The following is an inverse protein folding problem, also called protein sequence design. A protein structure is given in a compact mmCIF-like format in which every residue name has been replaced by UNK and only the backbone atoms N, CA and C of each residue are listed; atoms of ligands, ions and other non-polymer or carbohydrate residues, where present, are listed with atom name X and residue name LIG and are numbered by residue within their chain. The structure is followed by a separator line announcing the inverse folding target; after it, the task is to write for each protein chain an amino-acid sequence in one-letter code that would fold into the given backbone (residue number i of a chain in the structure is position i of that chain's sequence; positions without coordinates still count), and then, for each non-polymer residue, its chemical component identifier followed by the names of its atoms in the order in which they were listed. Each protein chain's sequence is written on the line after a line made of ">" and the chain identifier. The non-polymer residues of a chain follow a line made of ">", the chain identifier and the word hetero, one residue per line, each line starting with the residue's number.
data_IF_531977645211
#
_entry.id   IF_531977645211
#
_cell.length_a   1.000
_cell.length_b   1.000
_cell.length_c   1.000
_cell.angle_alpha   90.00
_cell.angle_beta   90.00
_cell.angle_gamma   90.00
#
_symmetry.space_group_name_H-M   'P 1'
#
loop_
_entity.id
_entity.type
_entity.pdbx_description
1 polymer ?
#
# COMPACT_ATOMS: atom_id res chain seq x y z
N UNK A 1 7.24 -15.10 -20.88
CA UNK A 1 7.00 -14.24 -19.87
C UNK A 1 6.72 -15.44 -18.91
N UNK A 2 7.76 -15.36 -18.02
CA UNK A 2 7.70 -15.79 -16.08
C UNK A 2 6.87 -15.05 -15.40
N UNK A 3 6.29 -15.78 -14.15
CA UNK A 3 5.43 -15.40 -13.63
C UNK A 3 3.79 -14.78 -13.99
N UNK A 4 3.54 -15.50 -15.12
CA UNK A 4 2.62 -14.61 -15.50
C UNK A 4 1.06 -15.04 -14.90
N UNK A 5 0.94 -15.79 -13.92
CA UNK A 5 -0.34 -16.03 -13.22
C UNK A 5 -0.57 -14.56 -12.59
N UNK A 6 0.65 -14.77 -11.49
CA UNK A 6 1.26 -13.50 -10.63
C UNK A 6 1.02 -12.16 -11.24
N UNK A 7 1.52 -12.06 -12.61
CA UNK A 7 1.41 -10.39 -13.34
C UNK A 7 0.04 -10.63 -13.50
N UNK A 8 -1.16 -11.58 -13.54
CA UNK A 8 -2.33 -11.38 -14.13
C UNK A 8 -2.94 -11.22 -12.52
N UNK A 9 -2.61 -11.55 -11.12
CA UNK A 9 -3.04 -11.29 -10.13
C UNK A 9 -3.06 -9.78 -9.43
N UNK A 10 -1.69 -9.28 -10.12
CA UNK A 10 -1.43 -7.70 -9.69
C UNK A 10 -2.39 -6.88 -10.76
N UNK A 11 -2.48 -7.42 -11.87
CA UNK A 11 -3.93 -6.59 -12.80
C UNK A 11 -5.27 -6.45 -12.29
N UNK A 12 -5.40 -7.47 -11.88
CA UNK A 12 -6.61 -7.96 -11.13
C UNK A 12 -6.85 -6.48 -9.75
N UNK A 13 -5.75 -6.88 -8.77
CA UNK A 13 -5.63 -6.07 -7.27
C UNK A 13 -5.43 -4.62 -7.98
N UNK A 14 -4.76 -3.93 -8.83
CA UNK A 14 -4.64 -3.01 -9.48
C UNK A 14 -6.22 -2.16 -9.94
N UNK A 15 -6.75 -3.23 -10.85
CA UNK A 15 -7.88 -2.94 -11.04
C UNK A 15 -9.14 -2.55 -10.08
N UNK A 16 -9.34 -3.63 -8.74
CA UNK A 16 -9.61 -3.30 -7.41
C UNK A 16 -9.84 -2.16 -6.81
N UNK A 17 -8.18 -1.85 -6.70
CA UNK A 17 -7.98 -0.41 -6.30
C UNK A 17 -8.62 0.69 -6.85
N UNK A 18 -8.98 0.70 -8.30
CA UNK A 18 -9.78 1.62 -8.99
C UNK A 18 -11.16 1.55 -8.27
N UNK A 19 -11.42 0.24 -8.24
CA UNK A 19 -13.39 0.11 -8.25
C UNK A 19 -13.66 0.57 -6.91
N UNK A 20 -12.67 0.29 -5.79
CA UNK A 20 -12.45 0.74 -3.97
C UNK A 20 -12.51 2.18 -3.68
N UNK A 21 -11.75 2.92 -5.10
CA UNK A 21 -11.77 4.40 -5.23
C UNK A 21 -10.08 5.03 -3.63
N UNK A 22 -9.14 3.76 -3.96
CA UNK A 22 -8.36 3.74 -3.40
C UNK A 22 -7.09 4.73 -4.00
N UNK A 23 -6.91 4.82 -5.10
CA UNK A 23 -6.21 5.65 -6.04
C UNK A 23 -7.20 6.22 -7.16
N UNK A 24 -6.23 7.08 -7.61
CA UNK A 24 -7.01 8.25 -8.87
C UNK A 24 -5.97 7.89 -9.76
N UNK A 25 -6.24 7.61 -11.12
CA UNK A 25 -5.40 7.58 -12.54
C UNK A 25 -4.68 6.71 -12.80
N UNK A 26 -2.74 6.78 -12.14
CA UNK A 26 -1.73 5.98 -11.86
C UNK A 26 -1.21 6.18 -11.31
N UNK A 27 -2.13 6.70 -9.75
CA UNK A 27 -1.21 6.76 -8.91
C UNK A 27 -1.17 5.46 -7.72
N UNK A 28 -0.10 5.13 -6.89
CA UNK A 28 0.03 3.95 -6.10
C UNK A 28 0.66 3.14 -6.84
N UNK A 29 1.39 1.59 -6.69
CA UNK A 29 1.62 0.71 -6.97
C UNK A 29 1.25 -0.73 -5.99
N UNK A 30 2.15 -1.27 -6.77
CA UNK A 30 2.16 -3.26 -5.89
C UNK A 30 3.02 -3.29 -6.49
N UNK A 31 3.89 -4.63 -5.59
CA UNK A 31 5.39 -4.88 -5.59
C UNK A 31 4.64 -6.31 -4.79
N UNK A 32 5.03 -7.62 -5.36
CA UNK A 32 5.42 -8.82 -5.19
C UNK A 32 6.45 -9.77 -5.01
N UNK A 33 6.46 -10.62 -4.05
CA UNK A 33 7.95 -10.85 -3.87
C UNK A 33 7.68 -12.40 -4.64
N UNK A 34 8.23 -12.86 -5.31
CA UNK A 34 8.45 -14.23 -6.05
C UNK A 34 8.82 -15.23 -5.61
N UNK A 35 8.28 -16.60 -5.58
CA UNK A 35 9.19 -18.19 -4.40
C UNK A 35 10.46 -18.20 -4.74
N UNK A 36 11.41 -17.41 -5.90
CA UNK A 36 12.34 -17.69 -6.78
C UNK A 36 13.05 -15.92 -5.79
N UNK A 37 12.69 -15.31 -5.27
CA UNK A 37 13.21 -13.90 -4.19
C UNK A 37 13.43 -13.03 -4.90
N UNK A 38 12.80 -13.26 -6.18
CA UNK A 38 12.55 -11.58 -7.22
C UNK A 38 11.53 -11.04 -7.05
N UNK A 39 11.14 -10.14 -7.58
CA UNK A 39 10.32 -8.86 -7.17
C UNK A 39 9.29 -8.90 -8.81
N UNK A 40 8.69 -8.68 -8.90
CA UNK A 40 7.39 -8.23 -9.71
C UNK A 40 6.94 -6.66 -9.24
N UNK A 41 6.92 -5.93 -9.94
CA UNK A 41 6.11 -4.07 -9.43
C UNK A 41 5.48 -3.83 -10.94
N UNK A 42 4.24 -3.12 -10.49
CA UNK A 42 3.74 -1.89 -11.51
C UNK A 42 4.66 -1.16 -11.77
N UNK A 43 4.24 -0.85 -13.07
CA UNK A 43 5.14 0.22 -14.06
C UNK A 43 5.03 1.77 -13.61
N UNK A 44 6.11 3.01 -13.60
CA UNK A 44 5.84 3.75 -13.40
C UNK A 44 4.57 5.04 -14.46
N UNK A 45 3.88 5.74 -13.81
CA UNK A 45 3.39 6.68 -14.49
C UNK A 45 2.07 6.09 -15.69
N UNK A 46 1.84 4.47 -15.34
CA UNK A 46 1.00 4.08 -16.43
C UNK A 46 -0.36 3.65 -15.85
N UNK A 47 -1.53 3.98 -16.31
CA UNK A 47 -2.84 3.75 -16.32
C UNK A 47 -3.18 2.17 -15.66
N UNK A 48 -3.90 1.58 -14.76
CA UNK A 48 -3.89 0.50 -14.93
C UNK A 48 -5.25 -0.47 -15.55
N UNK A 49 -6.22 0.69 -16.08
CA UNK A 49 -6.90 0.09 -17.01
C UNK A 49 -6.93 -0.41 -18.30
N UNK A 50 -5.34 0.16 -18.77
CA UNK A 50 -4.87 -0.24 -19.75
C UNK A 50 -3.23 -1.28 -19.86
N UNK A 51 -2.95 -1.37 -18.63
CA UNK A 51 -1.75 -2.05 -18.22
C UNK A 51 -2.12 -3.97 -18.80
N UNK A 52 -1.35 -4.14 -19.04
CA UNK A 52 -0.67 -5.17 -19.66
C UNK A 52 0.03 -6.27 -18.70
N UNK A 53 -0.07 -7.83 -18.84
CA UNK A 53 0.83 -8.77 -17.76
C UNK A 53 1.99 -8.60 -18.07
N UNK A 54 2.58 -8.31 -19.45
CA UNK A 54 4.30 -7.99 -20.15
C UNK A 54 4.48 -6.18 -19.23
N UNK A 55 3.50 -5.68 -19.23
CA UNK A 55 3.93 -4.31 -18.32
C UNK A 55 4.63 -4.20 -17.03
N UNK A 56 4.48 -5.30 -16.42
CA UNK A 56 4.65 -5.34 -15.16
C UNK A 56 6.17 -5.55 -15.15
N UNK A 57 6.99 -5.47 -14.23
CA UNK A 57 8.24 -5.44 -14.42
C UNK A 57 8.92 -6.20 -13.18
N UNK A 58 9.48 -7.62 -13.52
CA UNK A 58 10.52 -8.32 -12.56
C UNK A 58 11.45 -7.47 -12.45
N UNK A 59 12.14 -7.70 -10.82
CA UNK A 59 13.45 -7.63 -10.45
C UNK A 59 14.18 -7.92 -9.84
N UNK A 60 15.31 -7.90 -9.67
CA UNK A 60 16.06 -8.73 -8.90
C UNK A 60 16.37 -8.10 -7.25
N UNK A 61 16.60 -8.33 -6.17
CA UNK A 61 16.83 -8.45 -4.80
C UNK A 61 17.44 -6.67 -4.77
N UNK A 62 18.44 -6.16 -5.71
CA UNK A 62 18.79 -4.89 -5.79
C UNK A 62 18.38 -3.81 -6.60
N UNK A 63 17.39 -4.24 -7.23
CA UNK A 63 16.23 -3.47 -7.92
C UNK A 63 16.51 -3.48 -9.64
N UNK A 64 17.63 -4.24 -10.05
CA UNK A 64 18.24 -4.53 -11.53
C UNK A 64 17.07 -5.06 -12.51
N UNK A 65 16.08 -4.95 -13.30
CA UNK A 65 15.25 -5.06 -13.91
C UNK A 65 15.71 -6.48 -14.78
N UNK A 66 14.99 -7.69 -14.50
CA UNK A 66 15.32 -8.83 -15.44
C UNK A 66 14.80 -9.02 -16.50
N UNK A 67 13.25 -8.62 -15.85
CA UNK A 67 12.31 -8.51 -17.06
C UNK A 67 11.25 -7.76 -17.55
N UNK A 68 11.14 -7.22 -18.44
CA UNK A 68 10.16 -5.97 -19.18
C UNK A 68 11.05 -5.10 -19.55
N UNK A 69 10.14 -4.01 -19.91
CA UNK A 69 10.44 -3.28 -20.63
C UNK A 69 9.85 -1.81 -20.09
N UNK A 70 9.10 -1.34 -19.49
CA UNK A 70 9.00 -0.58 -18.56
C UNK A 70 9.57 -0.10 -17.81
N UNK A 71 9.74 1.13 -17.32
CA UNK A 71 10.21 1.81 -15.98
C UNK A 71 9.46 0.79 -14.66
N UNK A 72 10.25 0.24 -14.34
CA UNK A 72 9.21 0.62 -12.29
C UNK A 72 8.81 1.36 -12.01
N UNK A 73 7.95 1.14 -10.81
CA UNK A 73 7.26 2.26 -10.15
C UNK A 73 8.87 3.02 -9.14
N UNK A 74 8.47 4.52 -9.58
CA UNK A 74 9.78 4.92 -8.42
C UNK A 74 9.70 4.57 -6.87
N UNK A 75 8.56 4.09 -6.50
CA UNK A 75 8.68 4.01 -4.92
C UNK A 75 9.59 2.20 -5.08
N UNK A 76 9.93 2.04 -5.65
CA UNK A 76 10.53 0.72 -5.86
C UNK A 76 11.68 0.70 -4.77
N UNK A 77 12.37 1.79 -4.41
CA UNK A 77 14.07 1.67 -3.39
C UNK A 77 12.83 1.48 -2.04
N UNK A 78 11.69 2.26 -1.77
CA UNK A 78 11.20 1.92 -0.66
C UNK A 78 10.32 0.55 -0.59
N UNK A 79 9.68 0.15 -1.58
CA UNK A 79 9.28 -1.26 -1.11
C UNK A 79 10.38 -2.51 -1.15
N UNK A 80 11.40 -2.61 -1.71
CA UNK A 80 12.04 -3.09 -1.55
C UNK A 80 13.50 -3.70 -0.36
N UNK A 81 13.26 -2.13 0.03
CA UNK A 81 13.45 -1.64 1.76
C UNK A 81 12.56 -2.54 2.59
N UNK A 82 11.46 -2.58 2.58
CA UNK A 82 10.71 -3.10 3.14
C UNK A 82 10.58 -4.59 3.34
N UNK A 83 10.15 -5.01 1.84
CA UNK A 83 10.80 -6.77 1.67
C UNK A 83 11.71 -7.13 2.47
N UNK A 84 12.95 -6.27 2.46
CA UNK A 84 14.80 -6.65 3.41
C UNK A 84 14.01 -6.74 4.52
N UNK A 85 13.22 -5.76 5.17
CA UNK A 85 12.90 -5.31 6.86
C UNK A 85 11.79 -6.32 7.36
N UNK A 86 11.27 -7.25 6.23
CA UNK A 86 9.81 -7.95 6.48
C UNK A 86 9.42 -9.21 6.07
N UNK A 87 10.35 -10.02 6.01
CA UNK A 87 11.07 -11.65 5.80
C UNK A 87 9.50 -12.14 5.45
N UNK A 88 8.83 -12.04 6.06
CA UNK A 88 7.30 -12.66 6.54
C UNK A 88 6.42 -11.98 5.20
N UNK A 89 6.65 -10.72 4.73
CA UNK A 89 5.79 -10.18 3.86
C UNK A 89 6.24 -10.95 2.40
N UNK A 90 4.95 -10.93 1.57
CA UNK A 90 5.15 -11.28 -0.25
C UNK A 90 4.77 -10.40 -0.48
N UNK A 91 4.02 -9.65 -0.44
CA UNK A 91 2.89 -8.39 -0.85
C UNK A 91 2.74 -6.94 -0.34
N UNK A 92 3.25 -5.90 -1.17
CA UNK A 92 3.15 -4.56 -1.07
C UNK A 92 2.02 -3.97 -1.75
N UNK A 93 1.43 -3.37 -1.61
CA UNK A 93 0.37 -2.39 -2.03
C UNK A 93 0.34 -0.59 -1.66
N UNK A 94 1.13 0.53 -2.30
CA UNK A 94 1.26 1.55 -2.18
C UNK A 94 -0.16 2.47 -2.45
N UNK A 95 -1.24 3.17 -2.01
CA UNK A 95 -2.24 4.03 -2.05
C UNK A 95 -2.40 5.29 -1.94
N UNK A 96 -2.79 5.99 -2.67
CA UNK A 96 -3.36 7.44 -2.51
C UNK A 96 -4.76 7.64 -1.74
N UNK A 97 -5.24 6.86 -0.72
CA UNK A 97 -6.47 6.53 -0.60
C UNK A 97 -6.67 7.90 0.49
N UNK A 98 -8.34 8.42 0.04
CA UNK A 98 -8.62 9.73 0.85
C UNK A 98 -8.79 9.73 2.13
N UNK A 99 -9.25 8.85 2.80
CA UNK A 99 -9.94 9.13 4.55
C UNK A 99 -8.51 8.42 5.08
N UNK A 100 -7.83 7.63 5.06
CA UNK A 100 -7.19 7.33 5.40
C UNK A 100 -5.64 8.27 5.62
N UNK A 101 -5.73 8.66 4.43
CA UNK A 101 -4.82 9.85 4.16
C UNK A 101 -5.31 11.05 5.03
N UNK A 102 -6.63 11.02 5.03
CA UNK A 102 -7.18 12.27 6.37
C UNK A 102 -6.73 11.69 7.25
N UNK A 103 -6.81 10.89 7.73
CA UNK A 103 -6.69 10.32 9.43
C UNK A 103 -5.35 10.99 9.52
N UNK A 104 -4.34 10.29 8.55
CA UNK A 104 -2.89 11.04 8.76
C UNK A 104 -2.58 13.03 8.75
N UNK A 105 -3.35 13.21 8.89
CA UNK A 105 -3.31 14.60 8.93
C UNK A 105 -3.55 14.79 10.09
N UNK A 106 -4.56 14.31 10.97
CA UNK A 106 -5.13 15.13 12.20
C UNK A 106 -4.71 14.05 13.32
N UNK A 107 -4.17 12.84 13.36
CA UNK A 107 -3.89 12.21 13.98
C UNK A 107 -2.86 11.31 13.77
N UNK A 108 -2.29 10.67 14.80
CA UNK A 108 -0.69 10.06 14.90
C UNK A 108 -0.91 8.46 14.79
N UNK A 109 -2.08 7.72 14.65
CA UNK A 109 -2.88 6.72 14.48
C UNK A 109 -4.08 5.91 13.86
N UNK A 110 -4.96 5.21 13.19
CA UNK A 110 -5.89 4.67 12.86
C UNK A 110 -6.32 3.54 14.35
N UNK A 111 -6.99 3.81 15.23
CA UNK A 111 -7.51 2.93 16.10
C UNK A 111 -7.86 1.72 15.38
N UNK A 112 -8.03 0.23 16.06
CA UNK A 112 -8.75 -0.58 15.06
C UNK A 112 -10.21 -0.69 16.07
N UNK A 113 -10.90 0.19 15.29
CA UNK A 113 -12.09 0.72 15.95
C UNK A 113 -13.15 -0.10 15.18
N UNK A 114 -12.97 -0.97 13.99
CA UNK A 114 -13.68 -2.13 13.46
C UNK A 114 -13.00 -3.41 13.17
N UNK A 115 -14.06 -4.08 13.66
CA UNK A 115 -13.50 -5.70 13.49
C UNK A 115 -12.77 -6.20 12.52
N UNK A 116 -13.00 -6.19 11.09
CA UNK A 116 -12.06 -5.71 9.37
C UNK A 116 -10.89 -5.33 9.51
N UNK A 117 -10.88 -4.07 10.25
CA UNK A 117 -9.67 -3.39 10.09
C UNK A 117 -8.24 -4.33 11.09
N UNK A 118 -9.49 -4.46 12.31
CA UNK A 118 -8.33 -5.42 13.43
C UNK A 118 -7.60 -6.52 13.33
N UNK A 119 -8.65 -6.97 12.08
CA UNK A 119 -8.04 -8.65 11.69
C UNK A 119 -7.24 -8.11 10.79
N UNK A 120 -7.45 -7.28 9.79
CA UNK A 120 -7.01 -7.47 8.60
C UNK A 120 -5.33 -6.46 8.84
N UNK A 121 -4.94 -5.29 9.75
CA UNK A 121 -4.09 -4.84 9.78
C UNK A 121 -3.67 -4.49 11.35
N UNK A 122 -4.14 -4.79 12.62
CA UNK A 122 -3.93 -5.06 13.84
C UNK A 122 -4.54 -4.04 14.59
N UNK A 123 -3.89 -3.70 15.85
CA UNK A 123 -4.77 -3.11 17.30
C UNK A 123 -4.98 -1.69 16.68
N UNK A 124 -3.75 -1.19 16.18
CA UNK A 124 -3.82 0.16 15.00
C UNK A 124 -3.14 0.31 14.46
N UNK A 125 -3.40 1.27 13.07
CA UNK A 125 -2.25 1.29 12.21
C UNK A 125 -1.88 2.97 12.13
N UNK A 126 -0.60 2.81 12.71
CA UNK A 126 0.53 4.19 12.83
C UNK A 126 0.46 5.23 11.54
N UNK A 127 0.93 6.76 12.03
CA UNK A 127 0.92 7.59 10.62
C UNK A 127 2.33 7.54 10.92
N UNK A 128 3.56 7.20 9.92
CA UNK A 128 4.04 7.07 9.49
C UNK A 128 4.75 9.14 9.65
N UNK A 129 5.95 9.72 10.21
CA UNK A 129 6.36 11.13 9.48
C UNK A 129 6.26 11.54 8.37
N UNK A 130 6.20 12.85 7.60
CA UNK A 130 6.34 12.81 6.20
C UNK A 130 7.65 13.00 5.57
N UNK A 131 7.86 12.45 4.67
CA UNK A 131 8.63 11.89 3.46
C UNK A 131 8.62 12.32 2.49
N UNK A 132 9.26 12.37 1.50
CA UNK A 132 9.49 13.02 0.17
C UNK A 132 9.23 11.32 -0.54
N UNK A 133 8.41 11.10 -1.11
CA UNK A 133 8.19 9.81 -2.37
C UNK A 133 9.74 9.67 -3.30
N UNK A 134 9.62 8.64 -4.01
CA UNK A 134 10.82 8.08 -4.64
C UNK A 134 12.11 8.12 -3.98
N UNK A 135 12.20 7.91 -2.30
CA UNK A 135 13.26 7.41 -1.95
C UNK A 135 13.54 5.92 -1.44
N UNK A 136 14.79 5.94 -0.53
CA UNK A 136 14.52 4.58 0.50
C UNK A 136 14.18 5.33 1.45
N UNK A 137 13.71 6.78 2.09
CA UNK A 137 13.42 7.08 3.29
C UNK A 137 11.99 6.65 3.30
N UNK A 138 11.26 6.69 2.71
CA UNK A 138 9.89 6.49 2.43
C UNK A 138 9.58 4.59 2.94
N UNK A 139 10.69 3.84 2.09
CA UNK A 139 10.75 2.35 3.14
C UNK A 139 10.98 1.98 4.49
N UNK A 140 11.85 3.32 4.81
CA UNK A 140 12.39 3.02 6.31
C UNK A 140 11.78 3.88 7.05
N UNK A 141 11.10 4.65 7.09
CA UNK A 141 9.74 5.60 7.86
C UNK A 141 8.85 4.21 7.82
N UNK A 142 8.33 4.03 7.09
CA UNK A 142 7.22 2.88 6.99
C UNK A 142 7.24 1.57 7.87
N UNK A 143 8.58 0.97 7.64
CA UNK A 143 9.21 0.28 8.35
C UNK A 143 9.75 0.57 9.45
N UNK A 144 10.12 1.19 10.20
CA UNK A 144 10.31 1.95 11.76
C UNK A 144 8.90 2.00 12.17
N UNK A 145 8.10 2.57 11.77
CA UNK A 145 6.71 3.49 12.02
C UNK A 145 5.75 1.72 12.09
N UNK A 146 5.17 0.76 11.40
CA UNK A 146 4.57 0.28 11.15
C UNK A 146 4.53 -1.06 12.40
N UNK A 147 5.88 -1.14 12.84
CA UNK A 147 6.01 -2.55 13.86
C UNK A 147 5.09 -3.54 13.72
N UNK A 148 4.28 -4.22 14.32
CA UNK A 148 3.75 -5.14 14.07
C UNK A 148 1.95 -5.57 12.65
N UNK A 149 2.04 -4.02 12.26
CA UNK A 149 1.12 -3.67 11.82
C UNK A 149 1.21 -4.14 10.34
N UNK A 150 -0.17 -4.59 9.88
CA UNK A 150 0.19 -4.65 8.20
C UNK A 150 0.03 -3.52 7.60
N UNK A 151 -0.33 -2.33 8.08
CA UNK A 151 -0.43 -1.14 7.27
C UNK A 151 -0.14 0.08 8.11
N UNK A 152 0.44 0.89 7.31
CA UNK A 152 0.87 2.15 7.82
C UNK A 152 0.54 3.25 7.01
N UNK A 153 -0.03 4.21 7.65
CA UNK A 153 -0.63 5.68 6.57
C UNK A 153 0.86 6.36 6.30
N UNK A 154 1.36 6.98 5.53
CA UNK A 154 2.16 8.04 5.04
C UNK A 154 1.61 9.45 5.44
N UNK A 155 2.06 10.18 6.50
CA UNK A 155 1.89 11.47 6.51
C UNK A 155 2.03 12.43 5.28
N UNK A 156 0.73 13.29 4.84
CA UNK A 156 0.16 14.05 3.59
C UNK A 156 0.58 13.06 2.17
N UNK A 157 0.71 11.94 2.29
CA UNK A 157 1.09 11.11 0.65
C UNK A 157 -0.07 10.23 0.89
N UNK A 158 0.25 9.12 1.19
CA UNK A 158 -1.02 7.93 1.27
C UNK A 158 -0.65 6.98 2.16
N UNK A 159 -0.80 5.62 1.82
CA UNK A 159 -0.41 4.53 2.90
C UNK A 159 0.07 3.32 1.88
N UNK A 160 0.71 2.62 3.01
CA UNK A 160 1.40 1.44 2.64
C UNK A 160 0.69 -0.40 3.15
N UNK A 161 0.06 -0.79 2.84
CA UNK A 161 -0.09 -2.02 3.34
C UNK A 161 0.81 -3.28 2.46
N UNK A 162 0.93 -4.46 3.46
CA UNK A 162 1.59 -5.21 3.62
C UNK A 162 0.55 -6.72 3.58
N UNK A 163 0.82 -7.62 3.35
CA UNK A 163 -0.08 -8.90 3.39
C UNK A 163 1.31 -10.29 2.70
N UNK A 164 0.87 -11.59 3.54
CA UNK A 164 1.96 -12.99 2.98
C UNK A 164 1.63 -12.85 1.62
N UNK A 165 0.04 -12.67 1.05
CA UNK A 165 0.50 -12.74 -0.34
C UNK A 165 -0.62 -11.64 -1.06
N UNK A 166 -1.04 -11.31 -1.92
CA UNK A 166 -1.67 -10.14 -2.40
C UNK A 166 -3.04 -10.02 -2.08
N UNK A 167 -3.90 -10.67 -1.96
CA UNK A 167 -5.43 -10.31 -1.33
C UNK A 167 -5.35 -10.26 -0.26
N UNK A 168 -4.64 -10.46 1.10
CA UNK A 168 -4.40 -9.75 2.07
C UNK A 168 -3.70 -8.46 1.91
N UNK A 169 -2.88 -7.74 1.66
CA UNK A 169 -2.52 -6.49 1.17
C UNK A 169 -3.41 -5.79 0.75
N UNK A 170 -4.74 -6.33 -0.46
CA UNK A 170 -5.83 -5.46 -0.93
C UNK A 170 -6.69 -5.62 0.02
N UNK A 171 -7.25 -6.38 0.92
CA UNK A 171 -8.21 -6.21 1.98
C UNK A 171 -7.70 -5.34 2.86
N UNK A 172 -6.36 -5.55 3.73
CA UNK A 172 -6.05 -4.47 4.55
C UNK A 172 -5.91 -2.99 3.91
N UNK A 173 -5.71 -2.65 2.67
CA UNK A 173 -6.15 -1.53 2.16
C UNK A 173 -7.49 -0.97 2.11
N UNK A 174 -8.29 -2.14 1.35
CA UNK A 174 -9.88 -1.78 1.69
C UNK A 174 -10.49 -1.67 2.84
N UNK A 175 -10.01 -2.32 4.00
CA UNK A 175 -11.16 -1.96 5.31
C UNK A 175 -10.30 -1.05 5.83
N UNK A 176 -8.82 -0.64 5.55
CA UNK A 176 -8.46 0.39 6.19
C UNK A 176 -9.30 2.18 5.67
N UNK A 177 -9.20 1.97 4.49
CA UNK A 177 -10.07 2.78 4.07
C UNK A 177 -11.55 3.06 4.49
N UNK A 178 -12.39 1.91 4.59
CA UNK A 178 -13.75 1.78 5.48
C UNK A 178 -14.07 1.58 6.34
N UNK A 179 -12.40 1.59 7.41
CA UNK A 179 -12.40 1.87 8.84
C UNK A 179 -11.81 3.37 9.22
N UNK A 180 -11.04 4.10 8.14
CA UNK A 180 -10.75 5.73 8.24
C UNK A 180 -11.74 6.43 8.25
N UNK A 181 -12.56 6.10 7.28
CA UNK A 181 -13.87 6.79 6.76
C UNK A 181 -15.12 7.02 7.62
N UNK A 182 -15.09 5.75 8.16
CA UNK A 182 -16.26 4.96 9.44
C UNK A 182 -15.57 6.16 10.92
N UNK A 183 -14.60 5.89 10.99
CA UNK A 183 -13.67 6.62 12.22
C UNK A 183 -13.71 8.56 12.21
N UNK A 184 -13.76 8.77 10.74
CA UNK A 184 -13.91 10.34 10.89
C UNK A 184 -15.29 11.00 10.96
N UNK A 185 -16.05 9.99 9.97
CA UNK A 185 -17.66 10.23 10.66
C UNK A 185 -18.12 10.25 11.86
N UNK A 186 -17.52 9.69 12.65
CA UNK A 186 -17.68 9.19 14.03
C UNK A 186 -17.29 10.69 15.02
N UNK A 187 -15.85 11.07 14.91
CA UNK A 187 -15.21 12.02 15.59
C UNK A 187 -16.14 13.44 14.90
N UNK A 188 -16.31 13.77 13.84
CA UNK A 188 -17.19 14.67 13.64
C UNK A 188 -18.74 14.58 14.54
N UNK A 189 -19.57 13.56 14.30
CA UNK A 189 -20.75 13.78 15.53
C UNK A 189 -20.14 14.24 16.81
N UNK A 190 -18.93 13.52 17.15
CA UNK A 190 -18.44 13.88 18.87
C UNK A 190 -18.31 15.72 18.90
N UNK A 191 -17.48 15.93 17.98
CA UNK A 191 -17.38 17.39 18.29
C UNK A 191 -18.97 18.12 18.11
N UNK A 192 -20.00 17.63 17.05
CA UNK A 192 -20.92 18.19 17.70
C UNK A 192 -22.12 18.35 19.03
N UNK A 193 -21.41 17.00 19.48
CA UNK A 193 -21.83 16.62 21.14
C UNK A 193 -21.61 17.84 22.32
N UNK A 194 -20.06 18.81 21.85
CA UNK A 194 -19.52 19.00 22.99
C UNK A 194 -20.03 20.71 22.83
N UNK A 195 -20.84 20.92 22.06
CA UNK A 195 -21.46 21.98 22.41
C UNK A 195 -23.35 22.06 22.57
N UNK A 196 -23.52 21.06 23.13
CA UNK A 196 -24.81 20.83 23.52
C UNK A 196 -24.94 20.99 24.89
#
# INVERSE_FOLDING_TARGET
>A
MKYEKERREILSAALDMLQYSLISLSGGNIALRTDEGSFLITPSAMRYETMLPEDVVLLDAEGRVLEGCRRPSSDTKALLYLFRQRSEINALIHTHQPYATAVGLVEDELPGCLVTVLDACGPCVPVAPFTISSDEGMGVLAAEYAGESLAVILRSHGVITMGRNLSEALEAAIYLEEAARTYLAARALEIGRAHV
#
